data_IF_207661144827
#
_entry.id   IF_207661144827
#
_cell.length_a   1.000
_cell.length_b   1.000
_cell.length_c   1.000
_cell.angle_alpha   90.00
_cell.angle_beta   90.00
_cell.angle_gamma   90.00
#
_symmetry.space_group_name_H-M   'P 1'
#
loop_
_entity.id
_entity.type
_entity.pdbx_description
1 polymer ?
#
# COMPACT_ATOMS: atom_id res chain seq x y z
N UNK A 1 10.83 -4.65 -18.92
CA UNK A 1 9.91 -4.34 -18.49
C UNK A 1 9.20 -3.29 -17.62
N UNK A 2 7.86 -3.08 -17.60
CA UNK A 2 6.91 -2.61 -17.00
C UNK A 2 7.21 -2.08 -15.28
N UNK A 3 7.95 -1.25 -14.69
CA UNK A 3 8.34 -0.76 -13.98
C UNK A 3 6.94 0.01 -12.84
N UNK A 4 7.14 -0.77 -11.33
CA UNK A 4 5.69 0.29 -10.44
C UNK A 4 7.01 0.49 -9.02
N UNK A 5 6.70 1.70 -9.33
CA UNK A 5 7.46 2.75 -8.19
C UNK A 5 6.55 2.45 -6.78
N UNK A 6 6.83 1.99 -5.84
CA UNK A 6 6.13 1.67 -4.78
C UNK A 6 6.52 2.82 -3.48
N UNK A 7 5.56 3.51 -3.08
CA UNK A 7 5.89 4.29 -1.86
C UNK A 7 5.10 3.47 -0.58
N UNK A 8 5.81 3.51 0.54
CA UNK A 8 5.38 2.95 1.97
C UNK A 8 5.21 4.42 2.25
N UNK A 9 4.49 4.04 4.19
CA UNK A 9 4.39 4.88 4.90
C UNK A 9 5.32 4.47 6.14
N UNK A 10 5.40 5.90 6.95
CA UNK A 10 5.54 5.87 8.10
C UNK A 10 6.92 5.22 8.76
N UNK A 11 7.88 4.11 8.08
CA UNK A 11 8.82 3.94 7.94
C UNK A 11 9.99 4.89 7.94
N UNK A 12 9.90 5.96 7.49
CA UNK A 12 10.89 7.44 7.25
C UNK A 12 11.29 7.75 9.01
N UNK A 13 10.23 7.86 9.56
CA UNK A 13 10.43 8.24 11.18
C UNK A 13 10.95 6.93 12.39
N UNK A 14 11.32 6.00 12.30
CA UNK A 14 12.26 5.33 12.73
C UNK A 14 13.61 5.22 11.91
N UNK A 15 14.22 4.37 13.52
CA UNK A 15 15.94 4.16 13.28
C UNK A 15 16.05 3.59 11.99
N UNK A 16 17.32 3.72 11.34
CA UNK A 16 17.64 2.83 10.36
C UNK A 16 17.48 1.27 10.20
N UNK A 17 17.83 1.16 11.67
CA UNK A 17 17.49 -0.77 11.90
C UNK A 17 16.48 -1.06 11.95
N UNK A 18 15.18 -0.37 12.30
CA UNK A 18 14.05 -0.80 12.74
C UNK A 18 13.39 0.08 11.15
N UNK A 19 13.97 0.82 10.25
CA UNK A 19 12.89 0.80 8.79
C UNK A 19 13.59 -0.45 8.02
N UNK A 20 14.96 -0.70 8.15
CA UNK A 20 15.83 -2.16 7.56
C UNK A 20 14.34 -2.93 7.51
N UNK A 21 14.31 -3.37 9.22
CA UNK A 21 13.44 -4.58 9.40
C UNK A 21 12.24 -4.41 8.49
N UNK A 22 11.25 -3.40 8.52
CA UNK A 22 10.30 -3.15 7.96
C UNK A 22 9.90 -3.32 6.47
N UNK A 23 11.17 -2.47 5.99
CA UNK A 23 11.38 -2.65 4.21
C UNK A 23 11.66 -4.32 4.19
N UNK A 24 12.26 -4.80 4.84
CA UNK A 24 12.47 -6.28 4.36
C UNK A 24 11.61 -7.29 4.46
N UNK A 25 10.58 -6.83 6.01
CA UNK A 25 9.22 -7.70 5.74
C UNK A 25 8.45 -7.33 4.85
N UNK A 26 8.19 -5.91 4.43
CA UNK A 26 7.40 -5.66 3.03
C UNK A 26 8.01 -6.00 1.66
N UNK A 27 8.94 -6.00 1.46
CA UNK A 27 9.86 -6.88 0.11
C UNK A 27 10.14 -8.10 0.17
N UNK A 28 9.54 -8.89 1.09
CA UNK A 28 9.31 -10.52 1.57
C UNK A 28 7.70 -10.70 1.51
N UNK A 29 6.81 -9.87 1.67
CA UNK A 29 5.50 -10.16 1.64
C UNK A 29 4.81 -9.77 0.29
N UNK A 30 5.43 -8.94 -0.73
CA UNK A 30 5.41 -8.68 -2.05
C UNK A 30 5.88 -9.70 -2.71
N UNK A 31 7.44 -10.24 -2.60
CA UNK A 31 7.58 -11.31 -2.85
C UNK A 31 6.58 -12.38 -2.92
N UNK A 32 6.65 -12.85 -1.99
CA UNK A 32 5.75 -14.22 -1.29
C UNK A 32 4.50 -14.06 -2.36
N UNK A 33 3.67 -12.84 -1.97
CA UNK A 33 2.29 -12.49 -3.23
C UNK A 33 2.81 -12.96 -4.49
N UNK A 34 3.68 -12.28 -4.94
CA UNK A 34 3.77 -12.98 -6.62
C UNK A 34 4.35 -13.88 -7.15
N UNK A 35 5.48 -14.68 -6.42
CA UNK A 35 5.41 -16.29 -6.28
C UNK A 35 3.94 -17.23 -5.95
N UNK A 36 3.11 -17.10 -5.16
CA UNK A 36 1.72 -17.58 -4.80
C UNK A 36 0.86 -17.31 -6.45
N UNK A 37 0.47 -16.15 -6.80
CA UNK A 37 0.50 -15.94 -8.04
C UNK A 37 0.81 -16.22 -9.41
N UNK A 38 2.02 -16.82 -8.99
CA UNK A 38 2.44 -17.67 -10.29
C UNK A 38 3.00 -16.02 -11.02
N UNK A 39 3.75 -14.86 -10.47
CA UNK A 39 3.87 -13.94 -11.07
C UNK A 39 5.17 -12.96 -11.42
N UNK A 40 6.40 -13.44 -12.39
CA UNK A 40 7.92 -13.26 -11.90
C UNK A 40 7.94 -11.61 -11.33
N UNK A 41 8.79 -11.29 -10.31
CA UNK A 41 8.70 -9.87 -10.26
C UNK A 41 10.21 -9.85 -10.10
N UNK A 42 11.03 -8.62 -10.35
CA UNK A 42 12.36 -8.26 -9.37
C UNK A 42 12.21 -7.37 -8.55
N UNK A 43 12.67 -7.18 -6.99
CA UNK A 43 11.89 -5.85 -6.26
C UNK A 43 13.68 -5.65 -5.85
N UNK A 44 13.27 -4.60 -6.69
CA UNK A 44 14.56 -3.29 -5.76
C UNK A 44 14.29 -2.34 -4.80
N UNK A 45 15.43 -1.95 -3.95
CA UNK A 45 15.22 -0.70 -3.05
C UNK A 45 16.01 0.08 -3.86
N UNK A 46 15.67 1.59 -3.40
CA UNK A 46 16.72 2.54 -3.16
C UNK A 46 15.79 3.50 -2.19
N UNK A 47 16.70 4.58 -1.38
CA UNK A 47 16.25 5.34 -0.35
C UNK A 47 14.88 5.86 -0.62
N UNK A 48 13.84 5.09 0.75
CA UNK A 48 12.37 5.27 0.44
C UNK A 48 11.48 4.78 -0.23
N UNK A 49 11.62 4.05 -1.39
CA UNK A 49 10.96 3.53 -2.38
C UNK A 49 11.47 2.26 -2.84
N UNK A 50 10.25 1.35 -2.88
CA UNK A 50 10.79 0.14 -3.89
C UNK A 50 9.76 -0.11 -5.15
N UNK A 51 10.73 -0.93 -5.67
CA UNK A 51 10.40 -0.80 -7.27
C UNK A 51 10.03 -2.34 -7.62
N UNK A 52 9.58 -2.43 -8.38
CA UNK A 52 8.51 -3.79 -8.90
C UNK A 52 8.69 -3.68 -10.13
N UNK A 53 9.53 -4.56 -10.98
CA UNK A 53 9.97 -4.67 -12.37
C UNK A 53 8.99 -5.93 -12.18
N UNK A 54 7.89 -6.45 -13.54
CA UNK A 54 7.19 -7.46 -13.68
C UNK A 54 6.85 -7.10 -14.82
N UNK A 55 6.52 -8.36 -15.73
CA UNK A 55 6.40 -8.57 -17.31
C UNK A 55 4.27 -8.36 -17.09
N UNK A 56 3.60 -8.95 -16.27
CA UNK A 56 2.31 -8.04 -16.12
C UNK A 56 2.33 -7.45 -14.57
N UNK A 57 2.33 -6.07 -14.92
CA UNK A 57 2.20 -4.89 -14.11
C UNK A 57 0.96 -5.00 -13.54
N UNK A 58 -0.05 -5.68 -14.18
CA UNK A 58 -1.71 -5.44 -14.05
C UNK A 58 -1.99 -6.34 -12.85
N UNK A 59 -1.12 -7.67 -12.92
CA UNK A 59 -1.53 -8.84 -11.72
C UNK A 59 -0.44 -7.69 -10.49
N UNK A 60 1.04 -7.46 -10.84
CA UNK A 60 1.59 -6.83 -9.75
C UNK A 60 1.06 -6.38 -8.93
N UNK A 61 -0.10 -4.82 -9.72
CA UNK A 61 -1.18 -3.66 -9.27
C UNK A 61 -2.35 -4.35 -8.39
N UNK A 62 -2.59 -5.63 -8.66
CA UNK A 62 -3.69 -6.11 -7.41
C UNK A 62 -2.92 -6.54 -6.62
N UNK A 63 -1.97 -7.46 -6.63
CA UNK A 63 -1.04 -7.57 -5.53
C UNK A 63 -0.53 -6.65 -4.87
N UNK A 64 -0.52 -5.69 -5.11
CA UNK A 64 0.10 -4.22 -4.59
C UNK A 64 -0.95 -3.55 -3.50
N UNK A 65 -1.89 -3.45 -4.32
CA UNK A 65 -3.57 -3.01 -3.66
C UNK A 65 -3.99 -3.82 -2.59
N UNK A 66 -3.47 -4.96 -2.34
CA UNK A 66 -3.82 -5.80 -1.38
C UNK A 66 -2.49 -6.34 -0.06
N UNK A 67 -1.60 -5.38 -0.52
CA UNK A 67 -0.42 -5.56 0.02
C UNK A 67 -0.26 -4.69 1.51
N UNK A 68 -0.31 -4.67 2.44
CA UNK A 68 0.09 -4.42 3.91
C UNK A 68 1.08 -3.19 3.68
N UNK A 69 1.39 -1.76 4.29
CA UNK A 69 2.33 -1.04 4.04
C UNK A 69 2.57 -0.47 2.91
N UNK A 70 2.25 -0.84 1.69
CA UNK A 70 2.37 0.03 0.37
C UNK A 70 1.10 1.47 0.69
N UNK A 71 1.54 2.35 0.41
CA UNK A 71 0.60 3.71 0.52
C UNK A 71 -0.22 3.79 -0.90
N UNK A 72 0.70 3.98 -1.86
CA UNK A 72 0.66 3.97 -2.72
C UNK A 72 1.27 3.46 -3.78
N UNK A 73 1.12 3.48 -5.16
CA UNK A 73 2.20 2.47 -5.97
C UNK A 73 1.77 3.49 -7.66
N UNK A 74 2.38 3.75 -8.70
CA UNK A 74 2.85 4.09 -9.75
C UNK A 74 3.55 3.28 -10.87
N UNK A 75 2.70 2.98 -12.02
CA UNK A 75 3.69 2.49 -13.27
C UNK A 75 4.34 3.71 -13.65
N UNK A 76 5.42 3.11 -13.96
CA UNK A 76 6.72 4.41 -14.02
C UNK A 76 7.22 3.91 -15.49
N UNK A 77 7.78 4.82 -16.16
CA UNK A 77 9.26 5.01 -17.34
C UNK A 77 9.95 5.50 -16.54
N UNK A 78 11.06 4.75 -16.67
CA UNK A 78 12.74 5.10 -15.75
C UNK A 78 13.64 5.69 -16.64
N UNK A 79 14.26 6.92 -16.99
CA UNK A 79 14.97 7.45 -17.70
C UNK A 79 16.23 7.62 -17.38
N UNK A 80 17.51 8.82 -17.85
CA UNK A 80 18.36 9.05 -17.35
C UNK A 80 17.84 10.75 -16.33
N UNK A 81 18.74 10.93 -15.44
CA UNK A 81 18.42 12.28 -14.50
C UNK A 81 18.58 13.81 -15.75
N UNK A 82 19.37 13.39 -16.80
CA UNK A 82 19.60 14.61 -17.94
C UNK A 82 18.30 15.06 -18.50
N UNK A 83 18.94 16.14 -18.46
CA UNK A 83 17.29 17.42 -18.57
C UNK A 83 17.17 17.45 -20.29
N UNK A 84 17.77 17.29 -21.54
CA UNK A 84 17.20 16.33 -22.72
C UNK A 84 16.74 15.03 -22.83
N UNK A 85 16.79 14.33 -21.55
CA UNK A 85 16.32 12.67 -21.86
C UNK A 85 15.02 12.91 -21.11
N UNK A 86 14.80 13.68 -19.70
CA UNK A 86 13.50 14.12 -19.34
C UNK A 86 12.51 14.87 -20.00
N UNK A 87 13.02 15.96 -21.01
CA UNK A 87 11.94 16.92 -21.97
C UNK A 87 11.63 15.59 -22.63
N UNK A 88 12.52 15.21 -23.55
CA UNK A 88 12.04 13.54 -24.51
C UNK A 88 11.22 12.96 -23.78
N UNK A 89 11.69 12.33 -23.06
CA UNK A 89 9.90 11.30 -22.27
C UNK A 89 9.06 11.82 -21.96
N UNK A 90 8.99 13.58 -21.21
CA UNK A 90 7.83 14.01 -20.42
C UNK A 90 7.34 14.71 -21.93
N UNK A 91 7.57 15.30 -22.90
CA UNK A 91 6.89 15.05 -24.43
C UNK A 91 5.99 13.83 -25.13
N UNK A 92 7.09 12.74 -24.80
CA UNK A 92 6.34 11.53 -25.77
C UNK A 92 5.30 11.39 -24.42
N UNK A 93 5.72 11.07 -23.15
CA UNK A 93 4.66 11.07 -22.28
C UNK A 93 3.28 11.69 -22.56
N UNK A 94 2.96 13.06 -22.77
CA UNK A 94 2.15 14.14 -22.88
C UNK A 94 1.32 13.78 -24.03
N UNK A 95 1.78 13.26 -25.59
CA UNK A 95 1.43 12.96 -26.47
C UNK A 95 -0.32 11.87 -25.78
N UNK A 96 0.56 10.80 -25.35
CA UNK A 96 -0.60 10.16 -25.05
C UNK A 96 -1.53 10.59 -24.15
N UNK A 97 -1.39 11.38 -23.50
CA UNK A 97 -2.73 12.27 -22.57
C UNK A 97 -3.30 13.27 -22.81
N UNK A 98 -3.01 14.24 -23.52
CA UNK A 98 -3.41 15.42 -23.97
C UNK A 98 -4.23 14.72 -24.93
N UNK A 99 -5.48 15.76 -24.42
CA UNK A 99 -6.87 15.25 -25.18
C UNK A 99 -6.89 17.71 -25.49
N UNK A 100 -7.72 17.60 -26.45
CA UNK A 100 -8.20 19.12 -26.78
C UNK A 100 -8.41 19.98 -26.09
N UNK A 101 -8.08 21.14 -25.56
CA UNK A 101 -8.34 21.89 -24.55
C UNK A 101 -7.70 21.67 -23.00
N UNK A 102 -7.04 20.76 -23.12
CA UNK A 102 -7.10 20.21 -21.59
C UNK A 102 -6.18 20.91 -21.07
N UNK A 103 -6.52 20.90 -19.34
CA UNK A 103 -5.42 21.61 -18.66
C UNK A 103 -4.17 20.61 -18.33
N UNK A 104 -3.13 21.14 -17.28
CA UNK A 104 -2.02 20.18 -17.04
C UNK A 104 -1.11 20.54 -16.23
N UNK A 105 -0.51 19.72 -15.15
CA UNK A 105 0.67 20.30 -14.36
C UNK A 105 1.71 19.31 -14.59
N UNK A 106 2.74 19.76 -14.64
CA UNK A 106 4.43 19.21 -14.03
C UNK A 106 4.44 18.85 -12.44
N UNK A 107 4.46 18.23 -11.70
CA UNK A 107 5.05 17.77 -10.44
C UNK A 107 6.08 17.54 -10.17
N UNK A 108 7.27 17.84 -9.96
CA UNK A 108 8.37 17.57 -9.82
C UNK A 108 8.95 17.49 -8.89
N UNK A 109 9.43 16.12 -8.01
CA UNK A 109 10.68 15.58 -6.90
C UNK A 109 12.08 15.22 -7.20
N UNK A 110 12.64 15.76 -6.04
CA UNK A 110 14.09 15.69 -6.41
C UNK A 110 14.86 15.29 -5.54
N UNK A 111 15.77 13.97 -5.42
CA UNK A 111 16.63 13.48 -4.37
C UNK A 111 18.20 13.38 -5.28
N UNK A 112 19.08 14.11 -4.93
CA UNK A 112 20.17 13.69 -5.21
C UNK A 112 20.68 15.35 -5.31
N UNK A 113 22.21 15.48 -6.19
CA UNK A 113 23.03 16.33 -6.41
C UNK A 113 22.65 16.80 -7.73
N UNK A 114 21.91 17.68 -8.30
CA UNK A 114 21.57 18.09 -9.91
C UNK A 114 22.04 19.60 -9.83
N UNK A 115 22.23 19.66 -10.93
CA UNK A 115 22.82 21.35 -11.82
C UNK A 115 20.95 22.07 -11.39
N UNK A 116 19.83 21.68 -11.55
CA UNK A 116 18.69 22.16 -11.56
C UNK A 116 18.05 22.02 -10.37
N UNK A 117 16.98 22.81 -9.90
CA UNK A 117 15.99 22.95 -8.92
C UNK A 117 14.72 21.63 -9.49
N UNK A 118 13.98 21.39 -8.36
CA UNK A 118 12.61 21.22 -9.02
C UNK A 118 11.90 22.08 -9.65
N UNK A 119 11.69 22.94 -9.21
CA UNK A 119 11.20 24.54 -10.05
C UNK A 119 12.12 24.33 -11.44
N UNK A 120 12.97 24.45 -11.31
CA UNK A 120 13.45 25.15 -12.78
C UNK A 120 12.59 23.98 -13.55
N UNK A 121 13.33 22.65 -13.21
CA UNK A 121 12.73 21.51 -14.23
C UNK A 121 11.84 21.53 -14.35
N UNK A 122 10.52 21.61 -13.47
CA UNK A 122 8.91 21.85 -13.78
C UNK A 122 8.22 23.17 -14.85
N UNK A 123 9.38 23.63 -14.84
CA UNK A 123 9.38 25.06 -15.89
C UNK A 123 9.68 24.75 -16.83
N UNK A 124 10.87 24.41 -17.23
CA UNK A 124 11.29 23.87 -18.16
C UNK A 124 11.04 22.45 -18.87
N UNK A 125 10.05 21.30 -18.08
CA UNK A 125 9.15 20.53 -18.88
C UNK A 125 8.09 21.19 -18.90
N UNK A 126 7.24 21.87 -18.63
CA UNK A 126 5.66 22.04 -18.25
C UNK A 126 6.39 23.11 -19.88
N UNK A 127 7.03 24.10 -20.15
CA UNK A 127 6.99 24.69 -21.41
C UNK A 127 7.60 23.89 -22.92
N UNK A 128 7.88 22.66 -22.99
CA UNK A 128 8.18 21.99 -23.59
C UNK A 128 6.98 21.34 -23.95
N UNK A 129 6.63 20.57 -23.05
CA UNK A 129 4.87 20.21 -23.07
C UNK A 129 4.08 21.13 -23.56
N UNK A 130 3.83 22.05 -23.31
CA UNK A 130 2.79 23.62 -23.48
C UNK A 130 3.48 23.39 -25.16
N UNK A 131 4.34 23.80 -25.60
CA UNK A 131 4.76 24.23 -26.95
C UNK A 131 4.81 22.60 -27.65
N UNK A 132 4.76 21.73 -27.65
CA UNK A 132 4.54 20.47 -28.29
C UNK A 132 3.24 20.37 -28.55
N UNK A 133 1.87 20.18 -27.39
CA UNK A 133 0.89 20.14 -27.45
C UNK A 133 0.08 21.91 -27.77
N UNK A 134 0.59 22.73 -28.17
CA UNK A 134 0.24 23.98 -28.90
C UNK A 134 -0.90 24.03 -29.62
N UNK A 135 -1.04 22.86 -30.73
CA UNK A 135 -2.01 23.37 -31.92
C UNK A 135 -3.52 22.43 -30.91
N UNK A 136 -3.32 21.45 -29.81
CA UNK A 136 -4.43 21.23 -29.02
C UNK A 136 -5.23 22.11 -27.96
N UNK A 137 -4.37 23.43 -28.36
CA UNK A 137 -4.96 24.67 -26.89
C UNK A 137 -4.67 23.90 -25.67
N UNK A 138 -3.65 23.48 -25.43
CA UNK A 138 -3.26 22.91 -24.38
C UNK A 138 -2.66 24.51 -22.99
N UNK A 139 -3.62 24.07 -21.85
CA UNK A 139 -3.05 25.50 -20.84
C UNK A 139 -2.33 24.69 -19.40
N UNK A 140 -2.10 25.39 -19.21
CA UNK A 140 -1.21 25.52 -17.59
C UNK A 140 -2.20 25.35 -16.36
N UNK A 141 -2.60 24.99 -15.69
CA UNK A 141 -3.63 24.33 -14.47
C UNK A 141 -2.94 24.34 -13.46
N UNK A 142 -2.16 24.93 -12.08
CA UNK A 142 -1.19 24.32 -11.16
C UNK A 142 -2.40 23.57 -9.54
N UNK A 143 -3.71 24.23 -9.63
CA UNK A 143 -4.38 24.03 -8.42
C UNK A 143 -5.86 22.42 -9.48
N UNK A 144 -6.08 22.77 -10.04
CA UNK A 144 -6.97 21.71 -10.50
C UNK A 144 -6.67 21.14 -11.91
N UNK A 145 -5.81 20.93 -12.82
CA UNK A 145 -5.38 19.74 -13.86
C UNK A 145 -6.29 19.02 -13.79
N UNK A 146 -6.53 18.97 -15.57
CA UNK A 146 -6.93 17.73 -15.96
C UNK A 146 -6.33 16.39 -16.13
N UNK A 147 -4.39 16.77 -16.40
CA UNK A 147 -3.76 15.86 -16.05
C UNK A 147 -2.51 16.50 -15.12
N UNK A 148 -2.22 15.33 -14.42
CA UNK A 148 -0.63 15.94 -13.86
C UNK A 148 0.67 14.84 -14.52
N UNK A 149 1.46 15.09 -14.64
CA UNK A 149 2.51 14.33 -14.78
C UNK A 149 3.74 14.72 -14.02
N UNK A 150 3.98 13.48 -13.19
CA UNK A 150 4.66 13.37 -12.21
C UNK A 150 6.19 13.13 -12.52
N UNK A 151 7.56 14.02 -12.31
CA UNK A 151 8.61 13.76 -12.65
C UNK A 151 9.60 13.15 -11.32
N UNK A 152 9.91 12.03 -11.17
CA UNK A 152 10.89 11.70 -9.72
C UNK A 152 11.77 11.69 -9.78
N UNK A 153 13.03 12.84 -9.59
CA UNK A 153 14.32 12.72 -9.95
C UNK A 153 15.07 11.78 -8.72
N UNK A 154 16.03 10.80 -8.99
CA UNK A 154 16.50 9.77 -7.94
C UNK A 154 18.07 10.14 -8.36
N UNK A 155 19.26 10.67 -7.84
CA UNK A 155 20.74 10.52 -8.67
C UNK A 155 20.54 10.70 -10.50
N UNK A 156 21.05 9.89 -10.41
CA UNK A 156 21.23 9.58 -11.98
C UNK A 156 20.08 8.85 -12.73
N UNK A 157 18.49 9.04 -12.33
CA UNK A 157 17.87 8.26 -12.74
C UNK A 157 16.32 9.32 -12.44
N UNK A 158 15.40 9.04 -13.44
CA UNK A 158 14.03 9.71 -13.22
C UNK A 158 12.96 9.00 -13.54
N UNK A 159 11.80 9.21 -13.06
CA UNK A 159 10.49 7.88 -13.13
C UNK A 159 9.70 8.96 -12.99
N UNK A 160 8.97 8.50 -14.54
CA UNK A 160 8.01 9.67 -14.90
C UNK A 160 6.77 8.78 -14.84
N UNK A 161 5.77 9.26 -14.28
CA UNK A 161 4.31 8.77 -14.07
C UNK A 161 3.01 9.72 -14.42
N UNK A 162 1.62 9.38 -14.73
CA UNK A 162 0.63 10.24 -14.92
C UNK A 162 -0.36 9.77 -13.91
N UNK A 163 -0.26 8.13 -13.15
CA UNK A 163 -1.15 7.79 -12.69
C UNK A 163 -0.89 7.10 -11.06
N UNK A 164 -1.26 7.57 -10.01
CA UNK A 164 -0.94 7.19 -8.09
C UNK A 164 -2.24 6.14 -7.98
N UNK A 165 -1.68 4.86 -8.04
CA UNK A 165 -3.23 3.85 -7.26
C UNK A 165 -2.53 3.81 -5.82
N UNK A 166 -3.72 3.62 -5.17
CA UNK A 166 -3.75 3.61 -3.92
C UNK A 166 -3.56 1.96 -3.26
N UNK A 167 -2.87 1.92 -2.32
CA UNK A 167 -2.16 0.82 -1.40
C UNK A 167 -3.30 0.87 -0.52
N UNK A 168 -3.25 -0.32 0.53
CA UNK A 168 -3.98 -0.64 2.20
C UNK A 168 -3.72 0.92 3.08
N UNK A 169 -1.94 0.75 2.50
CA UNK A 169 -1.44 1.20 3.57
C UNK A 169 -1.38 0.91 5.49
N UNK A 170 -0.99 1.35 6.35
CA UNK A 170 -0.60 0.42 8.13
C UNK A 170 0.89 -0.09 7.18
N UNK A 171 1.63 -1.16 8.41
CA UNK A 171 2.13 -1.72 8.27
C UNK A 171 2.44 -3.29 7.70
N UNK A 172 3.56 -3.50 7.57
CA UNK A 172 4.14 -4.55 6.71
C UNK A 172 3.62 -5.57 7.94
N UNK A 173 3.31 -6.67 7.40
CA UNK A 173 2.70 -8.14 8.07
C UNK A 173 3.58 -8.80 8.43
N UNK A 174 3.63 -9.20 9.88
CA UNK A 174 4.31 -9.91 10.90
C UNK A 174 5.51 -9.24 11.43
N UNK A 175 5.24 -7.96 11.34
CA UNK A 175 5.94 -6.41 12.15
C UNK A 175 5.86 -6.28 13.49
N UNK A 176 4.97 -6.50 14.00
CA UNK A 176 4.36 -6.40 15.01
C UNK A 176 3.59 -7.83 15.99
N UNK A 177 3.97 -8.92 15.66
CA UNK A 177 3.51 -9.76 16.07
C UNK A 177 2.40 -10.98 15.71
N UNK A 178 2.09 -12.02 16.60
CA UNK A 178 0.99 -12.50 15.81
C UNK A 178 0.15 -12.20 16.86
N UNK A 179 -1.42 -12.40 16.99
CA UNK A 179 -2.77 -12.67 17.04
C UNK A 179 -3.47 -13.62 17.22
N UNK A 180 -3.89 -13.52 18.27
CA UNK A 180 -5.28 -14.46 18.27
C UNK A 180 -6.57 -13.86 18.39
N UNK A 181 -7.33 -13.72 16.78
CA UNK A 181 -8.68 -13.89 16.69
C UNK A 181 -9.94 -14.61 16.50
N UNK A 182 -10.71 -14.35 17.37
CA UNK A 182 -12.43 -14.61 17.54
C UNK A 182 -12.77 -14.55 15.99
N UNK A 183 -13.12 -14.91 15.01
CA UNK A 183 -13.92 -14.81 14.03
C UNK A 183 -15.86 -15.58 14.08
N UNK A 184 -16.58 -15.08 14.45
CA UNK A 184 -17.73 -15.58 14.28
C UNK A 184 -18.50 -15.07 14.04
N UNK A 185 -18.19 -13.92 13.11
CA UNK A 185 -18.96 -13.22 12.63
C UNK A 185 -18.13 -11.85 11.52
N UNK A 186 -19.23 -11.10 10.61
CA UNK A 186 -18.55 -10.01 10.21
C UNK A 186 -17.58 -9.20 10.68
N UNK A 187 -18.31 -8.38 11.79
CA UNK A 187 -17.32 -7.77 12.68
C UNK A 187 -15.65 -8.52 13.10
N UNK A 188 -15.86 -10.02 13.27
CA UNK A 188 -14.47 -10.32 13.11
C UNK A 188 -13.83 -10.67 12.07
N UNK A 189 -14.16 -10.51 11.13
CA UNK A 189 -13.38 -10.23 9.45
C UNK A 189 -12.75 -8.90 9.58
N UNK A 190 -13.57 -8.20 9.98
CA UNK A 190 -13.02 -6.27 9.73
C UNK A 190 -12.23 -6.37 11.48
N UNK A 191 -12.91 -6.74 12.74
CA UNK A 191 -11.16 -7.19 13.74
C UNK A 191 -10.06 -7.72 12.91
N UNK A 192 -10.38 -8.83 12.61
CA UNK A 192 -8.52 -9.25 11.95
C UNK A 192 -8.01 -8.66 10.79
N UNK A 193 -8.79 -8.34 10.46
CA UNK A 193 -7.91 -6.81 9.05
C UNK A 193 -7.14 -5.47 9.49
N UNK A 194 -8.36 -5.29 10.29
CA UNK A 194 -7.40 -4.35 11.32
C UNK A 194 -5.88 -3.96 11.98
N UNK A 195 -6.42 -5.32 12.65
CA UNK A 195 -5.03 -6.15 13.08
C UNK A 195 -4.19 -6.37 11.84
N UNK A 196 -4.29 -6.91 11.10
CA UNK A 196 -3.45 -6.94 10.04
C UNK A 196 -2.73 -6.00 9.33
N UNK A 197 -3.59 -4.60 9.24
CA UNK A 197 -3.05 -3.07 9.16
C UNK A 197 -2.44 -2.90 9.71
N UNK A 198 -2.35 -2.98 11.09
CA UNK A 198 -1.26 -2.69 11.95
C UNK A 198 -0.03 -3.69 12.04
N UNK A 199 0.04 -4.74 11.14
CA UNK A 199 1.25 -5.29 10.97
C UNK A 199 1.45 -6.66 11.58
N UNK A 200 0.72 -7.53 12.52
CA UNK A 200 0.08 -8.10 12.95
C UNK A 200 -0.35 -8.95 12.34
N UNK A 201 0.48 -10.48 12.26
CA UNK A 201 -0.20 -11.88 11.64
C UNK A 201 -1.28 -12.10 12.49
N UNK A 202 -2.37 -12.52 12.06
CA UNK A 202 -3.35 -13.15 12.79
C UNK A 202 -3.52 -14.57 12.42
N UNK A 203 -4.31 -15.15 13.84
CA UNK A 203 -4.54 -16.69 13.50
C UNK A 203 -5.99 -16.35 13.96
N UNK A 204 -7.24 -16.71 12.86
CA UNK A 204 -8.42 -16.84 12.50
C UNK A 204 -8.60 -18.03 13.62
N UNK A 205 -9.78 -17.57 14.87
CA UNK A 205 -10.16 -19.06 15.23
C UNK A 205 -12.11 -19.11 14.74
N UNK A 206 -12.24 -20.24 13.99
CA UNK A 206 -13.56 -19.90 13.47
C UNK A 206 -14.27 -21.38 13.37
N UNK A 207 -15.72 -21.71 13.72
CA UNK A 207 -16.08 -22.87 13.53
C UNK A 207 -17.09 -22.80 11.80
N UNK A 208 -16.69 -21.32 11.22
CA UNK A 208 -16.84 -21.37 9.95
C UNK A 208 -16.00 -21.04 8.99
N UNK A 209 -14.84 -21.79 8.31
CA UNK A 209 -13.85 -21.15 7.54
C UNK A 209 -13.67 -20.31 6.43
N UNK A 210 -15.24 -20.49 5.83
CA UNK A 210 -15.78 -19.80 4.36
C UNK A 210 -15.69 -18.70 5.14
N UNK A 211 -16.28 -18.50 6.24
CA UNK A 211 -16.45 -17.26 7.04
C UNK A 211 -15.00 -15.97 6.51
N UNK A 212 -13.84 -16.62 6.80
CA UNK A 212 -12.38 -16.12 6.83
C UNK A 212 -11.73 -15.69 5.61
N UNK A 213 -12.64 -16.93 5.01
CA UNK A 213 -11.96 -16.83 3.32
C UNK A 213 -11.20 -15.53 2.85
N UNK A 214 -12.39 -14.25 3.13
CA UNK A 214 -11.30 -12.94 2.40
C UNK A 214 -10.45 -12.57 2.89
N UNK A 215 -10.56 -12.72 4.31
CA UNK A 215 -9.45 -12.43 4.35
C UNK A 215 -8.29 -13.75 3.86
N UNK A 216 -7.76 -14.29 3.51
CA UNK A 216 -6.42 -15.18 3.10
C UNK A 216 -6.29 -14.37 1.78
N UNK A 217 -6.73 -13.30 1.26
CA UNK A 217 -6.40 -12.24 0.19
C UNK A 217 -5.72 -11.55 0.62
N UNK A 218 -5.68 -10.43 2.06
CA UNK A 218 -5.20 -9.92 2.56
C UNK A 218 -3.58 -10.55 3.16
N UNK A 219 -4.05 -12.13 3.67
CA UNK A 219 -3.12 -12.27 4.46
C UNK A 219 -2.60 -13.97 3.97
N UNK A 220 -1.89 -14.43 2.40
CA UNK A 220 -2.10 -15.54 1.96
C UNK A 220 -1.88 -16.75 2.59
N UNK A 221 -0.54 -16.59 3.70
CA UNK A 221 -0.25 -17.68 4.83
C UNK A 221 -1.72 -17.44 6.05
N UNK A 222 -2.62 -17.52 6.02
CA UNK A 222 -3.67 -16.90 7.02
C UNK A 222 -3.86 -18.64 7.50
N UNK A 223 -3.59 -18.72 8.76
CA UNK A 223 -3.70 -19.70 9.67
C UNK A 223 -5.18 -19.74 9.91
N UNK A 224 -5.72 -21.05 10.01
CA UNK A 224 -7.26 -21.02 10.61
C UNK A 224 -7.18 -22.49 11.35
N UNK A 225 -8.18 -22.08 12.42
CA UNK A 225 -8.08 -23.01 13.65
C UNK A 225 -9.42 -23.38 14.17
N UNK A 226 -10.39 -24.06 14.72
CA UNK A 226 -11.53 -24.44 15.59
C UNK A 226 -11.09 -23.82 16.64
N UNK A 227 -12.08 -22.77 16.94
CA UNK A 227 -11.97 -21.84 18.44
C UNK A 227 -11.94 -23.23 19.91
N UNK A 228 -10.72 -23.31 20.87
CA UNK A 228 -11.14 -23.89 21.85
C UNK A 228 -11.68 -23.49 23.17
N UNK A 229 -11.74 -24.44 24.16
CA UNK A 229 -12.67 -24.04 25.49
C UNK A 229 -12.05 -22.55 26.03
N UNK A 230 -10.88 -22.31 26.05
CA UNK A 230 -9.94 -21.23 26.27
C UNK A 230 -9.45 -20.62 25.26
N UNK A 231 -9.30 -19.44 25.06
CA UNK A 231 -8.74 -18.88 24.02
C UNK A 231 -7.69 -18.14 24.39
N UNK A 232 -7.27 -18.02 25.42
CA UNK A 232 -5.82 -17.59 25.59
C UNK A 232 -4.72 -18.47 26.33
N UNK A 233 -5.40 -19.85 26.45
CA UNK A 233 -4.70 -21.16 26.80
C UNK A 233 -4.20 -21.44 25.11
N UNK A 234 -5.35 -21.37 24.12
CA UNK A 234 -4.92 -21.69 23.10
C UNK A 234 -4.25 -20.40 22.23
N UNK A 235 -4.39 -19.36 22.13
CA UNK A 235 -3.66 -18.09 21.79
C UNK A 235 -2.05 -18.38 22.08
N UNK A 236 -1.89 -18.67 23.70
CA UNK A 236 -0.35 -19.02 24.14
C UNK A 236 0.18 -20.10 23.47
N UNK A 237 -0.08 -21.40 22.93
CA UNK A 237 -0.18 -22.88 22.63
C UNK A 237 0.32 -22.20 21.01
N UNK A 238 -0.19 -20.80 20.24
CA UNK A 238 -0.05 -20.42 18.98
C UNK A 238 0.98 -19.70 19.05
N UNK A 239 2.13 -19.23 20.33
CA UNK A 239 2.57 -18.31 19.92
C UNK A 239 2.45 -16.97 19.86
N UNK A 240 0.87 -16.89 19.98
CA UNK A 240 0.55 -15.65 19.92
C UNK A 240 0.68 -14.83 21.32
N UNK A 241 0.91 -13.20 20.98
CA UNK A 241 1.16 -12.18 21.99
C UNK A 241 -0.02 -11.51 22.67
N UNK A 242 -1.31 -11.65 21.98
CA UNK A 242 -2.67 -11.20 22.63
C UNK A 242 -3.72 -11.71 21.80
N UNK A 243 -5.00 -11.58 22.01
CA UNK A 243 -6.61 -12.04 21.40
C UNK A 243 -6.93 -10.51 20.67
N UNK A 244 -7.60 -10.88 19.53
CA UNK A 244 -8.61 -9.40 19.16
C UNK A 244 -10.06 -10.24 19.24
N UNK A 245 -10.89 -9.33 19.84
CA UNK A 245 -11.99 -9.39 20.00
C UNK A 245 -12.99 -8.52 18.61
N UNK A 246 -13.90 -8.87 18.70
CA UNK A 246 -14.55 -8.36 17.61
C UNK A 246 -15.97 -6.96 18.58
N UNK A 247 -15.47 -6.69 19.64
CA UNK A 247 -16.64 -5.78 20.44
C UNK A 247 -16.18 -4.67 19.98
N UNK A 248 -17.47 -3.91 19.70
CA UNK A 248 -17.81 -2.46 19.60
C UNK A 248 -17.73 -1.58 21.18
N UNK A 249 -17.73 -0.90 21.65
CA UNK A 249 -17.83 0.05 22.75
C UNK A 249 -19.05 -0.39 23.51
N UNK A 250 -20.37 -0.36 22.74
CA UNK A 250 -21.55 -1.11 23.41
C UNK A 250 -21.32 -2.67 24.40
N UNK A 251 -21.18 -3.46 23.95
CA UNK A 251 -20.88 -4.64 24.05
C UNK A 251 -19.48 -4.62 25.03
N UNK A 252 -18.25 -4.06 25.08
CA UNK A 252 -17.35 -4.19 26.29
C UNK A 252 -18.60 -3.24 27.42
N UNK A 253 -19.38 -2.14 27.20
CA UNK A 253 -20.12 -1.72 28.50
C UNK A 253 -20.93 -2.54 28.73
N UNK A 254 -21.61 -3.32 27.70
CA UNK A 254 -22.94 -4.83 28.33
C UNK A 254 -22.28 -6.07 28.62
N UNK A 255 -20.73 -6.18 28.80
CA UNK A 255 -20.32 -7.70 29.14
C UNK A 255 -19.09 -7.71 30.37
N UNK A 256 -19.19 -8.65 30.87
CA UNK A 256 -17.83 -8.64 31.69
C UNK A 256 -16.21 -8.94 31.10
N UNK A 257 -15.66 -8.48 31.12
CA UNK A 257 -14.35 -8.18 30.23
C UNK A 257 -13.60 -9.78 30.45
N UNK A 258 -12.87 -10.17 29.28
CA UNK A 258 -12.88 -11.65 29.29
C UNK A 258 -11.13 -11.09 30.16
N UNK A 259 -10.92 -12.23 31.16
CA UNK A 259 -9.55 -12.51 32.27
C UNK A 259 -8.60 -12.98 31.08
N UNK A 260 -7.58 -12.85 31.22
CA UNK A 260 -6.57 -13.79 30.68
C UNK A 260 -5.50 -13.08 31.33
N UNK A 261 -4.00 -13.78 30.97
CA UNK A 261 -2.45 -13.68 31.11
C UNK A 261 -2.35 -13.19 29.97
N UNK A 262 -2.61 -12.63 28.56
CA UNK A 262 -2.83 -12.05 27.28
C UNK A 262 -3.63 -10.74 27.27
N UNK A 263 -2.92 -10.15 26.27
CA UNK A 263 -3.61 -8.30 26.28
C UNK A 263 -5.10 -8.79 25.44
N UNK A 264 -5.57 -8.45 25.57
CA UNK A 264 -6.96 -7.96 24.63
C UNK A 264 -7.04 -6.70 24.02
N UNK A 265 -7.32 -7.01 22.64
CA UNK A 265 -7.68 -5.53 21.37
C UNK A 265 -8.88 -5.56 21.19
N UNK A 266 -9.35 -4.67 21.12
CA UNK A 266 -10.46 -3.99 20.37
C UNK A 266 -10.52 -3.27 19.48
N UNK A 267 -10.52 -3.74 18.25
CA UNK A 267 -9.85 -2.80 16.86
C UNK A 267 -11.17 -2.07 16.71
N UNK A 268 -12.25 -2.66 16.57
CA UNK A 268 -13.84 -1.86 16.31
C UNK A 268 -14.33 -0.92 17.25
N UNK A 269 -13.49 -0.62 18.58
CA UNK A 269 -13.76 0.52 19.45
C UNK A 269 -13.92 2.08 18.69
N UNK A 270 -15.18 2.81 18.86
CA UNK A 270 -14.85 3.82 17.77
C UNK A 270 -15.32 3.64 16.61
N UNK A 271 -15.96 2.73 16.06
CA UNK A 271 -16.48 2.73 14.73
C UNK A 271 -18.14 2.39 15.06
N UNK A 272 -18.44 2.64 13.91
CA UNK A 272 -20.38 2.58 14.39
C UNK A 272 -20.90 1.24 13.29
N UNK A 273 -21.31 0.67 13.11
CA UNK A 273 -21.71 -0.61 12.42
C UNK A 273 -21.79 -0.27 10.84
N UNK A 274 -22.01 0.75 10.52
CA UNK A 274 -21.90 1.27 8.89
C UNK A 274 -20.68 1.07 8.50
N UNK A 275 -19.87 1.69 9.52
CA UNK A 275 -19.02 1.63 9.59
C UNK A 275 -17.70 0.17 8.86
N UNK A 276 -18.57 -0.50 9.80
CA UNK A 276 -18.17 -2.10 10.15
C UNK A 276 -18.20 -2.29 8.63
N UNK A 277 -19.60 -2.42 8.64
CA UNK A 277 -19.93 -3.24 7.27
C UNK A 277 -19.01 -2.69 5.88
N UNK A 278 -18.70 -1.13 5.77
CA UNK A 278 -18.36 -0.80 4.90
C UNK A 278 -17.38 -1.09 4.57
N UNK A 279 -16.61 -1.57 5.60
CA UNK A 279 -14.62 -1.77 5.99
C UNK A 279 -15.27 -3.39 5.46
N UNK A 280 -16.10 -4.49 5.66
CA UNK A 280 -16.37 -5.51 5.34
C UNK A 280 -16.31 -6.05 3.61
N UNK A 281 -17.16 -4.91 3.40
CA UNK A 281 -17.28 -4.94 2.08
C UNK A 281 -15.94 -4.43 1.17
N UNK A 282 -15.34 -3.72 1.93
CA UNK A 282 -13.77 -3.27 0.81
C UNK A 282 -12.95 -4.40 1.24
N UNK A 283 -13.05 -5.41 2.30
CA UNK A 283 -12.09 -6.52 2.42
C UNK A 283 -12.53 -7.54 1.66
N UNK A 284 -13.81 -8.00 1.17
CA UNK A 284 -14.50 -8.56 0.15
C UNK A 284 -13.99 -8.47 -1.32
N UNK A 285 -13.89 -6.86 -1.58
CA UNK A 285 -13.84 -6.21 -3.15
C UNK A 285 -12.33 -6.77 -3.80
#
# INVERSE_FOLDING_TARGET
MPKLLVRYGELGLKSASVRRRFENALVDDIRNRHVLARVPCVISSTRGRLFVDSDDWRKSSEILTRTFGVVSFSPVSEVSSEIDELVKATVEMSEQLVFPNASFAIRTRRTGNHNYTSQTLAEQLGSAVLEWNRPKGLRVSLDEPDIEIFVEVREKRAYLYSSVLSGPGGMPLGTQGRLFSLVGSEKGIASSWLMMKRGCTVISATVDPELVRPLSEWCPRLKVVEPGKNMFEQAKDLDCIGVALDWTIEEIEKSRLPKGELPVFYPLVGLSDEEIMGLVDRIRA
#
